data_IF_400977035872
#
_entry.id   IF_400977035872
#
_cell.length_a   1.000
_cell.length_b   1.000
_cell.length_c   1.000
_cell.angle_alpha   90.00
_cell.angle_beta   90.00
_cell.angle_gamma   90.00
#
_symmetry.space_group_name_H-M   'P 1'
#
loop_
_entity.id
_entity.type
_entity.pdbx_description
1 polymer ?
#
# COMPACT_ATOMS: atom_id res chain seq x y z
N UNK A 1 -1.48 2.16 -9.97
CA UNK A 1 -0.37 1.95 -9.17
C UNK A 1 0.32 1.67 -10.09
N UNK A 2 0.74 0.27 -10.43
CA UNK A 2 1.80 -0.27 -11.62
C UNK A 2 2.54 0.61 -12.30
N UNK A 3 1.23 1.58 -13.27
CA UNK A 3 1.53 2.84 -13.85
C UNK A 3 2.76 3.56 -13.38
N UNK A 4 2.20 4.63 -12.29
CA UNK A 4 2.49 5.25 -11.77
C UNK A 4 4.13 4.55 -10.67
N UNK A 5 4.70 3.57 -10.58
CA UNK A 5 5.43 2.83 -9.99
C UNK A 5 6.75 3.10 -11.26
N UNK A 6 6.30 2.45 -12.72
CA UNK A 6 6.74 2.49 -13.70
C UNK A 6 7.19 4.22 -13.94
N UNK A 7 6.13 5.06 -13.88
CA UNK A 7 6.78 6.42 -14.34
C UNK A 7 8.16 7.05 -13.05
N UNK A 8 7.65 6.54 -11.98
CA UNK A 8 8.39 7.07 -11.10
C UNK A 8 9.82 6.43 -11.15
N UNK A 9 9.95 6.14 -12.40
CA UNK A 9 11.49 5.44 -12.35
C UNK A 9 12.03 4.68 -11.09
N UNK A 10 11.39 4.65 -10.11
CA UNK A 10 12.04 3.64 -9.33
C UNK A 10 12.13 2.09 -9.14
N UNK A 11 13.50 1.67 -9.19
CA UNK A 11 13.89 0.27 -9.37
C UNK A 11 13.10 -0.76 -8.45
N UNK A 12 12.84 -0.41 -7.48
CA UNK A 12 12.73 -1.30 -6.43
C UNK A 12 11.09 -0.92 -5.55
N UNK A 13 10.38 -2.09 -4.95
CA UNK A 13 9.35 -1.42 -4.48
C UNK A 13 9.54 -0.79 -3.33
N UNK A 14 10.06 -1.35 -2.43
CA UNK A 14 10.93 -0.98 -1.22
C UNK A 14 11.73 0.40 -1.10
N UNK A 15 11.48 1.31 -2.12
CA UNK A 15 12.04 2.33 -1.89
C UNK A 15 10.64 3.27 -1.35
N UNK A 16 9.95 2.87 -1.83
CA UNK A 16 8.23 3.01 -1.23
C UNK A 16 7.97 2.54 0.17
N UNK A 17 8.25 3.90 1.23
CA UNK A 17 8.13 2.99 2.73
C UNK A 17 6.83 3.54 2.88
N UNK A 18 6.08 4.24 2.96
CA UNK A 18 4.68 4.19 2.75
C UNK A 18 3.41 4.46 1.77
N UNK A 19 2.56 3.53 2.19
CA UNK A 19 0.82 2.95 0.99
C UNK A 19 0.03 3.54 1.75
N UNK A 20 -0.60 5.08 1.32
CA UNK A 20 -1.77 5.17 1.76
C UNK A 20 -2.74 4.72 0.35
N UNK A 21 -3.42 3.47 1.43
CA UNK A 21 -4.43 2.94 0.29
C UNK A 21 -5.90 3.70 -0.02
N UNK A 22 -6.91 3.14 -0.53
CA UNK A 22 -7.91 4.09 -0.99
C UNK A 22 -8.57 3.51 0.47
N UNK A 23 -8.70 1.86 0.67
CA UNK A 23 -9.63 1.40 1.66
C UNK A 23 -10.77 1.43 2.47
N UNK A 24 -11.89 1.52 1.58
CA UNK A 24 -13.67 2.29 1.68
C UNK A 24 -14.32 0.98 2.58
N UNK A 25 -13.47 0.23 3.19
CA UNK A 25 -13.96 -0.83 4.53
C UNK A 25 -15.15 -1.68 3.43
N UNK A 26 -14.67 -1.88 2.19
CA UNK A 26 -15.31 -2.73 0.85
C UNK A 26 -14.68 -4.64 1.15
N UNK A 27 -15.40 -5.53 1.52
CA UNK A 27 -14.98 -6.73 1.90
C UNK A 27 -13.46 -6.78 0.16
N UNK A 28 -14.41 -6.84 -0.79
CA UNK A 28 -14.00 -6.81 -2.22
C UNK A 28 -12.78 -5.72 -2.35
N UNK A 29 -13.29 -4.85 -2.41
CA UNK A 29 -12.75 -3.38 -2.60
C UNK A 29 -11.30 -3.69 -1.96
N UNK A 30 -10.99 -3.97 -0.58
CA UNK A 30 -9.94 -3.90 0.35
C UNK A 30 -9.17 -4.87 0.03
N UNK A 31 -9.93 -6.20 -0.05
CA UNK A 31 -8.84 -7.40 -0.41
C UNK A 31 -8.60 -6.81 -2.55
N UNK A 32 -9.03 -6.71 -2.99
CA UNK A 32 -8.86 -6.91 -4.09
C UNK A 32 -7.27 -5.64 -4.11
N UNK A 33 -7.12 -4.39 -3.74
CA UNK A 33 -6.14 -3.40 -2.95
C UNK A 33 -5.12 -4.27 -2.61
N UNK A 34 -5.20 -4.96 -1.39
CA UNK A 34 -4.12 -5.47 -0.65
C UNK A 34 -3.78 -6.63 -1.57
N UNK A 35 -4.48 -7.19 -2.77
CA UNK A 35 -3.90 -8.02 -3.63
C UNK A 35 -3.13 -7.70 -4.42
N UNK A 36 -3.76 -6.39 -4.93
CA UNK A 36 -2.37 -5.72 -5.95
C UNK A 36 -1.32 -5.24 -5.47
N UNK A 37 -1.39 -4.65 -4.14
CA UNK A 37 0.16 -4.61 -3.38
C UNK A 37 1.01 -5.85 -3.10
N UNK A 38 0.31 -7.11 -2.73
CA UNK A 38 1.00 -8.31 -2.64
C UNK A 38 1.50 -8.21 -4.45
N UNK A 39 1.06 -8.39 -5.31
CA UNK A 39 1.48 -8.61 -6.55
C UNK A 39 2.76 -7.97 -6.66
N UNK A 40 2.80 -6.62 -6.44
CA UNK A 40 3.75 -5.45 -6.33
C UNK A 40 4.82 -5.98 -5.65
N UNK A 41 4.71 -6.40 -4.76
CA UNK A 41 6.02 -7.10 -3.40
C UNK A 41 6.33 -8.70 -4.66
N UNK A 42 5.82 -9.39 -5.10
CA UNK A 42 6.16 -10.20 -5.88
C UNK A 42 6.82 -10.06 -7.01
N UNK A 43 6.52 -9.25 -7.89
CA UNK A 43 7.29 -8.51 -9.07
C UNK A 43 8.50 -7.44 -8.75
N UNK A 44 8.41 -6.57 -7.70
CA UNK A 44 9.43 -5.26 -8.03
C UNK A 44 9.79 -5.16 -6.60
N UNK A 45 9.59 -5.69 -5.43
CA UNK A 45 10.20 -5.96 -4.38
C UNK A 45 11.51 -6.42 -4.27
N UNK A 46 12.73 -5.73 -4.23
CA UNK A 46 14.23 -6.44 -3.33
C UNK A 46 14.43 -6.75 -2.43
N UNK A 47 14.43 -7.82 -1.69
CA UNK A 47 14.33 -8.62 -0.62
C UNK A 47 15.76 -8.51 0.02
N UNK A 48 17.01 -7.99 -0.97
CA UNK A 48 17.84 -7.72 -0.26
C UNK A 48 18.31 -6.53 0.67
N UNK A 49 17.60 -5.24 0.58
CA UNK A 49 17.46 -4.19 1.31
C UNK A 49 16.55 -4.53 2.52
N UNK A 50 15.78 -5.43 2.65
CA UNK A 50 15.08 -5.25 3.78
C UNK A 50 14.42 -4.63 4.61
N UNK A 51 14.39 -3.25 3.64
CA UNK A 51 13.20 -2.44 4.26
C UNK A 51 11.75 -2.69 3.78
N UNK A 52 10.85 -2.23 4.98
CA UNK A 52 9.74 -2.93 5.04
C UNK A 52 9.17 -1.75 4.38
N UNK A 53 7.69 -2.07 4.43
CA UNK A 53 6.48 -0.98 3.87
C UNK A 53 5.32 -0.67 4.97
N UNK A 54 5.45 0.18 4.92
CA UNK A 54 3.66 0.51 6.20
C UNK A 54 2.17 0.66 5.04
N UNK A 55 1.66 0.31 5.25
CA UNK A 55 0.41 0.24 4.87
C UNK A 55 -0.86 0.53 5.52
N UNK A 56 -1.46 2.10 4.94
CA UNK A 56 -2.60 2.71 6.04
C UNK A 56 -3.54 2.79 5.04
N UNK A 57 -4.72 3.26 5.65
CA UNK A 57 -5.89 4.24 5.36
C UNK A 57 -5.75 5.60 6.35
N UNK A 58 -6.17 6.77 5.71
CA UNK A 58 -6.93 7.74 6.53
C UNK A 58 -8.10 7.72 6.48
N UNK A 59 -8.92 6.81 5.86
CA UNK A 59 -10.93 6.77 5.71
C UNK A 59 -11.31 6.36 7.28
N UNK A 60 -10.55 5.47 8.34
CA UNK A 60 -10.84 5.16 9.07
C UNK A 60 -11.33 6.24 9.97
N UNK A 61 -10.10 7.72 10.02
CA UNK A 61 -10.01 9.06 11.02
C UNK A 61 -11.42 9.43 10.00
N UNK A 62 -11.51 9.96 9.20
CA UNK A 62 -12.02 11.12 8.23
C UNK A 62 -13.29 10.77 7.98
N UNK A 63 -13.30 9.31 7.62
CA UNK A 63 -14.44 9.04 6.61
C UNK A 63 -14.13 8.77 5.14
N UNK A 64 -15.11 8.50 4.62
CA UNK A 64 -14.98 8.69 2.91
C UNK A 64 -15.72 9.63 2.26
N UNK A 65 -14.65 10.62 2.39
CA UNK A 65 -15.03 12.16 2.21
C UNK A 65 -15.41 12.25 0.70
N UNK A 66 -16.28 11.39 -0.24
CA UNK A 66 -16.11 11.10 -1.58
C UNK A 66 -15.72 12.27 -2.49
N UNK A 67 -15.13 12.83 -3.34
CA UNK A 67 -15.14 13.25 -4.38
C UNK A 67 -14.13 14.53 -3.86
N UNK A 68 -14.02 14.61 -2.64
CA UNK A 68 -12.45 15.46 -1.60
C UNK A 68 -11.60 14.42 -1.21
N UNK A 69 -11.84 12.79 -1.26
CA UNK A 69 -11.25 12.34 -0.88
C UNK A 69 -9.94 12.28 -1.46
N UNK A 70 -9.63 12.14 -2.72
CA UNK A 70 -7.94 12.34 -3.32
C UNK A 70 -7.30 12.82 -2.66
N UNK A 71 -8.23 14.66 -2.45
CA UNK A 71 -7.42 16.23 -2.47
C UNK A 71 -6.73 15.70 -0.55
N UNK A 72 -7.25 15.26 0.12
CA UNK A 72 -7.40 14.80 1.56
C UNK A 72 -5.98 14.07 1.59
N UNK A 73 -6.57 12.71 1.23
CA UNK A 73 -5.32 12.09 1.07
C UNK A 73 -3.73 12.27 0.52
N UNK A 74 -4.18 13.30 -0.79
CA UNK A 74 -2.63 13.67 -1.04
C UNK A 74 -1.98 14.75 -0.18
N UNK A 75 -3.16 15.41 0.69
CA UNK A 75 -2.40 16.66 1.42
C UNK A 75 -2.00 15.58 2.46
N UNK A 76 -2.30 14.97 3.49
CA UNK A 76 -1.59 13.86 4.31
C UNK A 76 -0.80 12.83 3.78
N UNK A 77 -0.74 12.21 2.63
CA UNK A 77 0.70 11.77 2.51
C UNK A 77 1.81 12.95 1.81
N UNK A 78 1.75 14.20 1.68
CA UNK A 78 2.51 15.29 1.84
C UNK A 78 2.83 15.26 3.00
N UNK A 79 1.96 15.60 3.98
CA UNK A 79 2.06 15.70 5.66
C UNK A 79 3.34 14.94 5.92
N UNK A 80 2.89 13.39 5.51
CA UNK A 80 3.52 11.73 6.36
C UNK A 80 4.91 11.87 5.90
N UNK A 81 5.56 12.90 4.58
CA UNK A 81 6.25 13.11 4.03
C UNK A 81 7.70 13.85 4.90
N UNK A 82 6.57 15.21 5.30
CA UNK A 82 7.30 16.52 5.65
C UNK A 82 7.34 16.04 7.29
N UNK A 83 6.49 15.22 8.10
CA UNK A 83 6.28 15.21 9.42
C UNK A 83 7.19 14.01 9.66
N UNK A 84 7.74 12.81 8.72
CA UNK A 84 8.25 11.84 9.22
C UNK A 84 7.21 11.06 10.31
N UNK A 85 5.83 11.26 9.67
CA UNK A 85 5.26 10.28 10.47
C UNK A 85 4.04 9.38 9.96
N UNK A 86 3.36 8.68 10.10
CA UNK A 86 2.61 7.61 9.50
C UNK A 86 1.49 7.41 10.92
N UNK A 87 0.35 7.97 10.43
CA UNK A 87 -1.13 7.20 11.65
C UNK A 87 -1.21 5.74 11.41
N UNK A 88 -1.74 4.97 12.62
CA UNK A 88 -2.34 3.69 12.66
C UNK A 88 -3.33 3.37 11.88
N UNK A 89 -3.90 2.42 11.50
CA UNK A 89 -5.29 2.25 10.89
C UNK A 89 -6.49 1.86 12.11
N UNK A 90 -7.17 3.08 12.21
CA UNK A 90 -8.33 3.16 13.02
C UNK A 90 -9.43 2.26 12.88
N UNK A 91 -9.91 1.27 13.70
CA UNK A 91 -10.36 0.37 13.52
C UNK A 91 -10.00 -0.61 13.16
N UNK A 92 -8.81 -0.70 12.48
CA UNK A 92 -8.64 -2.44 11.82
C UNK A 92 -8.14 -3.34 13.14
N UNK A 93 -9.44 -4.29 13.48
CA UNK A 93 -8.96 -5.18 14.22
C UNK A 93 -8.83 -6.34 13.75
N UNK A 94 -8.83 -7.20 13.21
CA UNK A 94 -9.07 -8.12 12.14
C UNK A 94 -8.26 -7.94 10.97
N UNK A 95 -7.34 -7.74 10.32
CA UNK A 95 -6.36 -8.14 9.28
C UNK A 95 -7.45 -8.51 8.23
N UNK A 96 -7.44 -8.40 6.78
CA UNK A 96 -7.45 -9.53 5.75
C UNK A 96 -5.91 -10.80 6.04
N UNK A 97 -6.93 -12.22 6.05
CA UNK A 97 -5.84 -13.02 6.20
C UNK A 97 -4.98 -13.64 5.08
N UNK A 98 -3.84 -14.11 5.48
CA UNK A 98 -3.18 -14.40 4.25
C UNK A 98 -4.13 -15.92 3.29
N UNK A 99 -4.14 -16.29 3.80
CA UNK A 99 -5.49 -17.46 2.97
C UNK A 99 -6.17 -16.35 1.81
N UNK A 100 -6.73 -15.57 2.54
CA UNK A 100 -8.15 -14.37 1.64
C UNK A 100 -6.67 -14.47 0.34
N UNK A 101 -6.13 -12.96 0.26
CA UNK A 101 -5.04 -12.97 -0.68
C UNK A 101 -4.73 -14.06 -1.61
N UNK A 102 -4.37 -15.39 -0.73
CA UNK A 102 -3.67 -16.15 -1.89
C UNK A 102 -4.93 -16.75 -2.65
N UNK A 103 -6.10 -16.76 -2.41
CA UNK A 103 -6.76 -17.10 -2.97
C UNK A 103 -7.32 -15.98 -4.07
N UNK A 104 -7.22 -14.90 -4.16
CA UNK A 104 -7.63 -13.99 -5.03
C UNK A 104 -6.34 -13.83 -5.72
N UNK A 105 -4.95 -13.88 -5.32
CA UNK A 105 -3.78 -14.09 -6.34
C UNK A 105 -3.91 -15.20 -7.21
N UNK A 106 -4.46 -16.65 -6.45
CA UNK A 106 -4.51 -17.63 -7.77
C UNK A 106 -6.18 -17.59 -8.94
N UNK A 107 -7.19 -16.91 -7.92
CA UNK A 107 -8.23 -16.55 -9.08
C UNK A 107 -7.97 -15.87 -10.58
N UNK A 108 -6.71 -14.75 -10.24
CA UNK A 108 -6.40 -13.90 -11.31
C UNK A 108 -5.12 -14.60 -12.00
N UNK A 109 -4.64 -15.59 -11.90
CA UNK A 109 -3.80 -16.86 -12.43
C UNK A 109 -4.48 -17.27 -13.38
N UNK A 110 -4.15 -17.15 -14.89
CA UNK A 110 -4.87 -18.35 -16.12
C UNK A 110 -3.93 -19.28 -15.97
N UNK A 111 -2.87 -19.52 -15.56
CA UNK A 111 -1.84 -20.28 -16.36
C UNK A 111 -0.92 -21.00 -14.82
N UNK A 112 -0.90 -22.08 -15.13
CA UNK A 112 0.21 -23.00 -13.74
C UNK A 112 0.94 -22.90 -13.21
N UNK A 113 2.00 -22.34 -14.51
CA UNK A 113 3.25 -21.36 -13.94
C UNK A 113 3.21 -20.26 -12.65
N UNK A 114 2.07 -20.01 -12.49
CA UNK A 114 1.99 -18.50 -11.53
C UNK A 114 1.70 -19.26 -9.73
N UNK A 115 1.51 -20.73 -9.73
CA UNK A 115 1.88 -21.04 -7.95
C UNK A 115 3.18 -20.64 -7.18
N UNK A 116 4.23 -20.91 -7.63
CA UNK A 116 5.47 -20.63 -6.96
C UNK A 116 5.70 -18.53 -6.92
N UNK A 117 5.08 -18.37 -7.88
CA UNK A 117 4.71 -16.53 -8.08
C UNK A 117 3.79 -16.07 -7.12
N UNK A 118 3.13 -16.35 -6.90
CA UNK A 118 1.91 -16.49 -5.81
C UNK A 118 2.39 -16.45 -4.63
N UNK A 119 2.99 -17.58 -4.43
CA UNK A 119 3.74 -18.01 -3.38
C UNK A 119 4.94 -16.91 -2.64
N UNK A 120 5.40 -16.19 -3.91
CA UNK A 120 6.66 -15.47 -3.60
C UNK A 120 6.05 -14.21 -3.35
N UNK A 121 4.33 -13.64 -3.93
CA UNK A 121 3.86 -12.19 -3.20
C UNK A 121 3.80 -12.40 -2.05
N UNK A 122 3.17 -13.79 -1.73
CA UNK A 122 2.51 -13.72 -0.31
C UNK A 122 3.73 -13.45 0.93
N UNK A 123 5.06 -14.21 0.65
CA UNK A 123 5.78 -14.64 1.36
C UNK A 123 6.58 -13.35 2.05
N UNK A 124 7.06 -12.36 0.48
CA UNK A 124 7.58 -11.00 0.63
C UNK A 124 6.13 -9.87 1.33
N UNK A 125 5.11 -10.33 1.27
CA UNK A 125 4.25 -9.04 1.76
C UNK A 125 4.42 -9.47 3.22
N UNK A 126 4.04 -10.67 3.18
CA UNK A 126 3.66 -11.24 4.91
C UNK A 126 5.18 -10.63 5.73
N UNK A 127 6.95 -11.03 5.03
CA UNK A 127 7.74 -10.31 5.81
C UNK A 127 8.15 -8.95 5.22
N UNK A 128 7.15 -8.34 4.84
CA UNK A 128 7.72 -6.34 4.96
C UNK A 128 6.52 -5.51 4.74
N UNK A 129 5.16 -6.33 4.61
CA UNK A 129 4.36 -5.38 4.91
C UNK A 129 4.17 -5.20 6.32
N UNK A 130 3.54 -3.85 6.59
CA UNK A 130 3.53 -3.59 7.78
C UNK A 130 2.04 -2.68 8.17
N UNK A 131 1.38 -3.42 8.40
CA UNK A 131 -0.05 -2.76 8.60
C UNK A 131 -0.18 -2.51 10.13
N UNK A 132 -0.28 -0.84 10.54
CA UNK A 132 -0.16 -0.73 11.74
C UNK A 132 -2.23 -0.58 12.49
N UNK A 133 -2.03 -1.12 13.32
CA UNK A 133 -3.21 -1.05 14.22
C UNK A 133 -3.69 -0.01 14.87
N UNK A 134 -4.97 0.01 15.28
CA UNK A 134 -5.91 0.73 15.89
C UNK A 134 -5.13 1.45 17.63
N UNK A 135 -3.96 0.53 18.15
CA UNK A 135 -3.25 1.11 19.06
C UNK A 135 -2.34 1.71 18.74
N UNK A 136 -1.77 1.80 17.58
CA UNK A 136 -0.85 2.57 17.31
C UNK A 136 -0.75 3.36 16.03
N UNK A 137 -1.79 5.00 17.10
CA UNK A 137 -1.62 6.21 17.28
C UNK A 137 -0.71 6.42 15.53
N UNK A 138 0.82 6.01 15.86
CA UNK A 138 1.71 6.71 14.97
C UNK A 138 2.78 6.16 15.00
N UNK A 139 3.37 5.56 13.29
CA UNK A 139 4.14 5.03 13.14
C UNK A 139 5.30 5.98 12.65
N UNK A 140 6.82 5.41 13.22
CA UNK A 140 8.06 6.02 12.13
C UNK A 140 7.90 5.34 10.46
N UNK A 141 8.61 6.10 10.02
CA UNK A 141 8.84 5.83 8.83
C UNK A 141 10.07 4.63 8.69
N UNK A 142 10.35 3.34 7.64
CA UNK A 142 11.18 2.71 7.60
C UNK A 142 12.11 3.48 7.15
N UNK A 143 13.49 2.85 7.95
CA UNK A 143 14.79 3.55 7.65
C UNK A 143 14.86 3.50 5.91
N UNK A 144 14.61 4.30 5.65
CA UNK A 144 14.68 4.80 3.75
C UNK A 144 16.06 5.71 3.49
N UNK A 145 16.83 5.43 2.53
CA UNK A 145 17.79 6.61 2.12
C UNK A 145 16.53 8.19 1.88
N UNK A 146 15.41 7.96 1.92
CA UNK A 146 14.64 9.20 0.94
C UNK A 146 13.35 8.61 1.46
N UNK A 147 12.20 9.57 1.83
CA UNK A 147 10.44 8.82 2.73
C UNK A 147 10.05 9.24 0.88
N UNK A 148 9.12 8.10 0.65
CA UNK A 148 8.06 7.72 -0.51
C UNK A 148 7.04 7.43 -0.05
N UNK A 149 5.83 8.04 -0.06
CA UNK A 149 4.58 7.43 -0.30
C UNK A 149 3.99 7.41 -1.69
N UNK A 150 3.48 6.43 -1.60
CA UNK A 150 2.31 6.09 -2.31
C UNK A 150 0.80 6.41 -2.75
N UNK A 151 0.15 7.22 -2.64
CA UNK A 151 -1.80 6.65 -2.30
C UNK A 151 -2.03 6.93 -3.51
N UNK A 152 -3.24 5.81 -3.11
CA UNK A 152 -4.45 5.87 -4.12
C UNK A 152 -5.74 6.05 -3.92
N UNK A 153 -6.27 6.22 -4.97
CA UNK A 153 -8.24 6.59 -4.76
C UNK A 153 -8.76 6.29 -6.09
N UNK A 154 -9.57 5.38 -5.81
CA UNK A 154 -10.51 4.77 -6.32
C UNK A 154 -11.89 5.27 -6.90
N UNK A 155 -12.27 6.31 -8.05
CA UNK A 155 -13.97 6.06 -8.39
C UNK A 155 -14.62 4.93 -8.03
N UNK A 156 -15.77 5.48 -8.27
CA UNK A 156 -16.99 4.43 -8.50
C UNK A 156 -17.17 3.96 -10.13
N UNK A 157 -16.96 4.72 -10.84
CA UNK A 157 -16.84 4.69 -12.04
C UNK A 157 -15.30 3.64 -12.49
N UNK A 158 -15.04 3.70 -12.20
CA UNK A 158 -13.56 2.60 -11.79
C UNK A 158 -12.58 3.47 -12.75
N UNK A 159 -12.55 4.96 -12.60
CA UNK A 159 -11.07 5.54 -12.37
C UNK A 159 -10.61 5.55 -11.13
N UNK A 160 -9.12 5.17 -11.51
CA UNK A 160 -8.11 5.06 -10.40
C UNK A 160 -6.94 5.82 -10.50
N UNK A 161 -7.08 6.54 -9.56
CA UNK A 161 -5.87 7.54 -9.35
C UNK A 161 -4.86 7.03 -8.46
N UNK A 162 -3.03 7.33 -8.67
CA UNK A 162 -1.80 6.52 -7.86
C UNK A 162 -1.22 7.89 -7.99
N UNK A 163 -0.61 8.46 -7.00
CA UNK A 163 0.69 9.51 -6.92
C UNK A 163 1.49 9.19 -5.84
N UNK A 164 2.92 9.13 -6.20
CA UNK A 164 4.20 9.31 -5.54
C UNK A 164 4.63 10.45 -5.27
N UNK A 165 4.30 10.76 -3.92
CA UNK A 165 5.40 11.53 -3.40
C UNK A 165 6.64 11.24 -2.78
N UNK A 166 7.36 12.28 -2.73
CA UNK A 166 8.84 11.98 -2.52
C UNK A 166 9.45 13.72 -1.25
N UNK A 167 9.87 13.13 -0.66
CA UNK A 167 10.81 14.13 0.06
C UNK A 167 11.86 14.99 -0.72
N UNK A 168 11.43 16.37 -0.91
CA UNK A 168 12.89 16.81 -1.82
C UNK A 168 14.25 16.42 -1.08
N UNK A 169 14.95 16.31 -1.76
CA UNK A 169 16.52 16.49 -1.07
C UNK A 169 17.16 17.49 -2.16
N UNK A 170 18.10 18.23 -1.54
CA UNK A 170 18.80 19.26 -2.47
C UNK A 170 20.07 18.64 -3.29
#
# INVERSE_FOLDING_TARGET
MLNAFKDSKLKHFNQIGHINCHATSTPVGDLTELSAIAQMFGEYFNPQYHTPVVINSIKGHLGHCLAAAGAIETVYAALSVNQNQICGNLNLHNPISISELLEVLKSNSSSSTSISSNEKCIDLFRNYAVLPRHDQTQVTWPDSHRRIVMTNSSGFGGTNGTLLISEWTD
#
